data_IF_052329688735
#
_entry.id   IF_052329688735
#
_cell.length_a   1.000
_cell.length_b   1.000
_cell.length_c   1.000
_cell.angle_alpha   90.00
_cell.angle_beta   90.00
_cell.angle_gamma   90.00
#
_symmetry.space_group_name_H-M   'P 1'
#
loop_
_entity.id
_entity.type
_entity.pdbx_description
1 polymer ?
#
# COMPACT_ATOMS: atom_id res chain seq x y z
N UNK A 1 -16.83 -4.39 29.91
CA UNK A 1 -15.20 -4.70 28.63
C UNK A 1 -15.91 -4.76 27.02
N UNK A 2 -16.86 -5.69 27.11
CA UNK A 2 -17.04 -5.63 25.75
C UNK A 2 -17.99 -4.53 24.97
N UNK A 3 -19.01 -3.53 25.38
CA UNK A 3 -18.97 -2.30 24.88
C UNK A 3 -18.39 -1.16 24.66
N UNK A 4 -17.18 -1.25 25.12
CA UNK A 4 -15.56 0.11 25.33
C UNK A 4 -15.19 -0.82 23.62
N UNK A 5 -14.72 -2.24 23.67
CA UNK A 5 -13.91 -2.67 22.11
C UNK A 5 -15.11 -2.13 20.87
N UNK A 6 -16.51 -2.38 21.13
CA UNK A 6 -17.37 -1.98 19.89
C UNK A 6 -17.01 -0.41 19.58
N UNK A 7 -17.06 0.19 20.60
CA UNK A 7 -16.77 1.70 20.55
C UNK A 7 -15.64 2.15 19.78
N UNK A 8 -14.50 1.69 20.46
CA UNK A 8 -12.99 1.52 19.43
C UNK A 8 -13.11 1.19 18.39
N UNK A 9 -13.66 0.24 17.79
CA UNK A 9 -13.93 -0.61 16.36
C UNK A 9 -14.31 0.69 15.36
N UNK A 10 -15.99 1.01 16.31
CA UNK A 10 -16.84 2.11 15.21
C UNK A 10 -15.84 3.32 14.88
N UNK A 11 -15.11 3.94 16.09
CA UNK A 11 -13.97 4.68 16.02
C UNK A 11 -13.03 4.63 15.15
N UNK A 12 -12.13 3.61 15.11
CA UNK A 12 -11.71 3.11 13.43
C UNK A 12 -11.73 3.17 13.07
N UNK A 13 -13.06 2.32 11.90
CA UNK A 13 -13.55 2.25 11.04
C UNK A 13 -13.87 3.64 10.30
N UNK A 14 -14.82 4.66 11.14
CA UNK A 14 -15.29 5.98 11.12
C UNK A 14 -13.90 6.82 10.56
N UNK A 15 -12.34 7.15 11.16
CA UNK A 15 -11.51 7.33 11.27
C UNK A 15 -10.91 6.90 9.80
N UNK A 16 -10.79 5.55 9.30
CA UNK A 16 -10.00 5.06 7.81
C UNK A 16 -10.80 5.20 7.27
N UNK A 17 -12.60 5.45 7.38
CA UNK A 17 -13.13 5.90 6.26
C UNK A 17 -12.99 7.46 5.55
N UNK A 18 -13.33 8.27 6.91
CA UNK A 18 -12.69 9.11 6.55
C UNK A 18 -11.54 9.97 5.85
N UNK A 19 -10.99 8.97 6.53
CA UNK A 19 -9.28 9.27 5.94
C UNK A 19 -9.11 8.68 4.15
N UNK A 20 -9.42 7.49 4.22
CA UNK A 20 -9.52 7.00 2.44
C UNK A 20 -10.46 8.05 1.72
N UNK A 21 -11.05 8.92 2.28
CA UNK A 21 -12.17 10.14 1.37
C UNK A 21 -11.35 11.12 1.46
N UNK A 22 -10.25 11.35 1.84
CA UNK A 22 -9.87 12.76 1.97
C UNK A 22 -8.33 12.76 1.28
N UNK A 23 -7.92 10.91 0.76
CA UNK A 23 -6.48 10.99 0.48
C UNK A 23 -7.33 10.60 -1.42
N UNK A 24 -8.74 9.91 -1.17
CA UNK A 24 -8.75 9.59 -2.45
C UNK A 24 -9.29 10.86 -3.13
N UNK A 25 -9.54 12.31 -2.50
CA UNK A 25 -9.90 13.74 -2.88
C UNK A 25 -8.77 14.49 -3.62
N UNK A 26 -7.80 14.03 -2.30
CA UNK A 26 -6.63 14.55 -2.62
C UNK A 26 -5.77 14.31 -4.09
N UNK A 27 -5.86 13.10 -4.55
CA UNK A 27 -5.43 11.88 -5.44
C UNK A 27 -6.14 12.87 -6.58
N UNK A 28 -7.38 12.82 -6.40
CA UNK A 28 -8.33 13.59 -7.86
C UNK A 28 -7.33 14.36 -7.88
N UNK A 29 -7.51 15.70 -6.89
CA UNK A 29 -6.97 17.05 -6.94
C UNK A 29 -5.76 17.18 -7.56
N UNK A 30 -4.86 16.32 -7.24
CA UNK A 30 -3.55 15.62 -7.49
C UNK A 30 -3.45 15.67 -9.38
N UNK A 31 -4.07 14.70 -9.83
CA UNK A 31 -4.46 14.07 -11.17
C UNK A 31 -4.97 15.12 -11.95
N UNK A 32 -5.98 16.29 -11.68
CA UNK A 32 -6.59 17.47 -12.35
C UNK A 32 -5.31 18.38 -12.38
N UNK A 33 -4.32 18.77 -11.31
CA UNK A 33 -3.82 19.73 -11.47
C UNK A 33 -2.41 19.10 -12.13
N UNK A 34 -2.06 17.75 -12.03
CA UNK A 34 -1.03 17.53 -13.21
C UNK A 34 -1.74 17.22 -14.97
N UNK A 35 -2.59 17.10 -14.94
CA UNK A 35 -3.04 17.12 -16.41
C UNK A 35 -3.15 18.56 -17.12
N UNK A 36 -3.59 19.55 -16.31
CA UNK A 36 -3.19 20.84 -16.44
C UNK A 36 -2.31 21.30 -16.72
N UNK A 37 -1.17 21.04 -15.87
CA UNK A 37 0.06 21.29 -16.02
C UNK A 37 0.89 21.29 -16.99
N UNK A 38 0.51 19.44 -17.19
CA UNK A 38 1.14 18.87 -18.40
C UNK A 38 0.61 19.40 -19.60
N UNK A 39 -0.71 19.75 -19.60
CA UNK A 39 -0.91 20.82 -21.40
C UNK A 39 -0.41 21.23 -21.14
N UNK A 40 0.03 22.39 -20.07
CA UNK A 40 0.45 23.79 -20.39
C UNK A 40 2.23 23.81 -20.79
N UNK A 41 3.03 22.83 -20.32
CA UNK A 41 4.16 22.40 -20.63
C UNK A 41 3.99 21.83 -22.22
N UNK A 42 3.14 21.16 -22.63
CA UNK A 42 3.20 20.88 -23.65
C UNK A 42 2.90 21.73 -25.02
N UNK A 43 2.22 23.00 -24.54
CA UNK A 43 1.38 24.08 -24.98
C UNK A 43 2.57 24.74 -25.67
N UNK A 44 3.66 25.13 -24.83
CA UNK A 44 4.71 25.76 -24.79
C UNK A 44 5.94 25.59 -25.02
N UNK A 45 6.00 24.31 -25.32
CA UNK A 45 6.74 23.45 -26.22
C UNK A 45 6.70 23.63 -27.21
N UNK A 46 5.03 23.03 -27.83
CA UNK A 46 4.44 22.67 -28.96
C UNK A 46 4.49 23.83 -30.05
N UNK A 47 4.50 25.50 -29.25
CA UNK A 47 4.32 26.61 -29.82
C UNK A 47 5.91 26.86 -30.38
N UNK A 48 7.03 26.69 -29.92
CA UNK A 48 7.98 26.76 -30.05
C UNK A 48 9.02 25.77 -31.05
N UNK A 49 8.86 24.85 -30.71
CA UNK A 49 9.26 23.46 -31.57
C UNK A 49 8.92 22.60 -32.07
N UNK A 50 7.64 22.87 -32.37
CA UNK A 50 6.46 21.97 -32.88
C UNK A 50 5.81 20.21 -32.27
N UNK A 51 4.35 20.16 -32.87
CA UNK A 51 3.93 18.72 -31.31
C UNK A 51 4.69 17.62 -31.37
N UNK A 52 5.29 17.11 -32.42
CA UNK A 52 6.52 15.74 -32.35
C UNK A 52 7.10 16.42 -31.08
N UNK A 53 7.75 17.05 -31.36
CA UNK A 53 8.94 17.60 -30.26
C UNK A 53 8.71 17.77 -28.57
N UNK A 54 7.44 18.05 -28.48
CA UNK A 54 6.63 18.30 -27.13
C UNK A 54 5.99 17.12 -27.02
N UNK A 55 5.49 15.95 -27.71
CA UNK A 55 4.63 14.90 -27.23
C UNK A 55 6.09 13.97 -26.94
N UNK A 56 7.26 13.94 -27.31
CA UNK A 56 8.20 12.88 -27.24
C UNK A 56 8.70 13.40 -25.90
N UNK A 57 8.98 14.82 -25.57
CA UNK A 57 9.93 15.32 -24.29
C UNK A 57 8.65 15.10 -22.74
N UNK A 58 7.30 15.36 -23.24
CA UNK A 58 6.34 14.91 -22.69
C UNK A 58 6.24 13.68 -21.89
N UNK A 59 6.49 12.57 -23.03
CA UNK A 59 5.97 11.08 -22.95
C UNK A 59 7.30 10.54 -22.42
N UNK A 60 8.13 11.25 -22.43
CA UNK A 60 9.80 10.69 -22.14
C UNK A 60 9.80 10.77 -20.78
N UNK A 61 9.36 12.56 -20.28
CA UNK A 61 9.24 12.48 -18.72
C UNK A 61 8.40 11.45 -18.18
N UNK A 62 7.61 11.11 -18.29
CA UNK A 62 6.13 10.29 -17.91
C UNK A 62 7.05 8.80 -17.85
N UNK A 63 7.67 8.26 -19.13
CA UNK A 63 8.43 7.60 -18.76
C UNK A 63 9.30 7.49 -17.63
N UNK A 64 10.48 8.16 -17.51
CA UNK A 64 11.23 8.37 -16.21
C UNK A 64 10.24 8.36 -15.05
N UNK A 65 9.36 8.98 -15.00
CA UNK A 65 8.62 9.29 -13.85
C UNK A 65 8.40 7.28 -13.66
N UNK A 66 7.45 7.63 -14.34
CA UNK A 66 7.43 5.64 -13.77
C UNK A 66 8.16 4.61 -13.79
N UNK A 67 9.88 4.97 -14.17
CA UNK A 67 10.91 3.77 -13.90
C UNK A 67 11.05 4.21 -12.44
N UNK A 68 10.88 5.56 -12.35
CA UNK A 68 11.12 5.98 -10.46
C UNK A 68 10.33 5.30 -9.80
N UNK A 69 8.98 5.72 -9.92
CA UNK A 69 8.29 5.03 -9.27
C UNK A 69 7.78 3.60 -9.19
N UNK A 70 8.86 2.86 -9.80
CA UNK A 70 8.81 1.40 -9.80
C UNK A 70 9.70 0.97 -9.19
N UNK A 71 11.13 1.75 -9.34
CA UNK A 71 11.68 1.66 -8.43
C UNK A 71 11.70 1.75 -6.86
N UNK A 72 10.95 2.62 -6.80
CA UNK A 72 10.32 3.00 -5.40
C UNK A 72 9.35 1.77 -4.47
N UNK A 73 8.80 1.50 -5.66
CA UNK A 73 7.78 0.49 -5.38
C UNK A 73 8.34 -0.89 -5.10
N UNK A 74 9.02 -1.20 -5.64
CA UNK A 74 10.11 -1.86 -5.70
C UNK A 74 10.85 -2.38 -4.31
N UNK A 75 11.51 -1.01 -3.78
CA UNK A 75 12.46 -1.10 -2.49
C UNK A 75 11.13 -1.19 -1.14
N UNK A 76 10.19 -0.66 -1.46
CA UNK A 76 9.33 -0.39 -0.92
C UNK A 76 8.45 -2.38 -0.44
N UNK A 77 8.34 -2.69 -1.73
CA UNK A 77 7.92 -4.15 -1.50
C UNK A 77 8.76 -4.92 -0.87
N UNK A 78 10.19 -4.57 -1.35
CA UNK A 78 11.41 -5.63 -0.69
C UNK A 78 11.39 -5.20 1.03
N UNK A 79 11.24 -4.12 1.53
CA UNK A 79 11.17 -3.44 2.88
C UNK A 79 10.40 -4.05 3.75
N UNK A 80 9.29 -4.40 2.79
CA UNK A 80 8.14 -5.43 3.41
C UNK A 80 8.42 -6.12 3.37
N UNK A 81 8.65 -7.26 2.80
CA UNK A 81 9.15 -8.90 3.16
C UNK A 81 10.25 -8.78 4.15
N UNK A 82 11.26 -8.24 4.06
CA UNK A 82 12.62 -8.05 5.16
C UNK A 82 11.65 -7.68 6.16
N UNK A 83 10.37 -6.76 6.72
CA UNK A 83 10.36 -6.56 7.80
C UNK A 83 9.26 -7.75 8.26
N UNK A 84 8.75 -8.32 7.44
CA UNK A 84 7.79 -9.51 7.56
C UNK A 84 8.02 -10.97 8.06
N UNK A 85 9.41 -11.02 7.06
CA UNK A 85 10.75 -12.21 7.69
C UNK A 85 11.35 -11.83 9.05
N UNK A 86 11.50 -10.67 9.60
CA UNK A 86 11.83 -10.45 10.61
C UNK A 86 11.09 -10.70 11.90
N UNK A 87 9.84 -9.96 11.87
CA UNK A 87 8.79 -10.39 12.05
C UNK A 87 8.36 -12.10 12.79
N UNK A 88 8.86 -12.89 11.48
CA UNK A 88 8.76 -14.15 11.78
C UNK A 88 9.57 -14.99 12.40
N UNK A 89 11.16 -14.56 12.11
CA UNK A 89 11.96 -14.79 12.93
C UNK A 89 12.07 -14.48 14.35
N UNK A 90 11.57 -13.35 15.21
CA UNK A 90 10.84 -13.25 16.38
C UNK A 90 9.95 -13.95 16.71
N UNK A 91 9.14 -14.61 15.57
CA UNK A 91 8.13 -15.31 16.38
C UNK A 91 8.64 -17.30 15.85
N UNK A 92 9.82 -17.05 15.91
CA UNK A 92 10.54 -18.20 15.44
C UNK A 92 10.35 -19.04 17.31
N UNK A 93 10.01 -18.25 18.06
CA UNK A 93 10.33 -19.22 19.51
C UNK A 93 8.40 -19.88 19.39
N UNK A 94 7.42 -19.43 18.32
CA UNK A 94 6.33 -19.96 18.51
C UNK A 94 6.19 -20.87 17.63
N UNK A 95 6.82 -21.65 16.96
CA UNK A 95 6.19 -22.81 16.07
C UNK A 95 6.59 -24.13 16.86
N UNK A 96 7.17 -24.00 18.02
CA UNK A 96 7.13 -24.96 19.43
C UNK A 96 5.54 -24.88 19.92
N UNK A 97 4.75 -23.41 20.39
CA UNK A 97 4.08 -22.82 20.32
C UNK A 97 2.70 -23.40 20.10
N UNK A 98 3.30 -23.59 18.47
CA UNK A 98 1.87 -24.08 17.98
C UNK A 98 2.64 -25.51 17.31
N UNK A 99 3.62 -26.23 17.75
CA UNK A 99 3.42 -27.24 17.73
C UNK A 99 2.67 -28.13 19.52
N UNK A 100 2.98 -27.26 20.32
CA UNK A 100 2.95 -27.42 21.89
C UNK A 100 0.83 -27.77 21.27
N UNK A 101 0.07 -25.85 20.92
CA UNK A 101 -1.27 -26.31 21.06
C UNK A 101 -1.81 -27.20 20.09
N UNK A 102 -1.20 -27.82 19.47
CA UNK A 102 -1.45 -28.81 18.21
C UNK A 102 -1.35 -30.18 18.78
N UNK A 103 -0.22 -30.64 19.71
CA UNK A 103 -0.35 -31.18 20.75
C UNK A 103 -1.58 -31.39 21.62
N UNK A 104 -2.02 -30.68 22.29
CA UNK A 104 -3.14 -30.18 23.52
C UNK A 104 -4.38 -30.55 22.83
N UNK A 105 -4.60 -30.14 21.57
CA UNK A 105 -5.40 -30.04 20.86
C UNK A 105 -5.43 -31.65 20.34
N UNK A 106 -4.63 -32.13 20.18
CA UNK A 106 -4.95 -33.77 19.97
C UNK A 106 -5.43 -34.99 21.32
N UNK A 107 -4.72 -34.45 22.31
CA UNK A 107 -5.21 -35.10 23.44
C UNK A 107 -6.44 -34.90 23.60
N UNK A 108 -6.82 -33.37 23.93
CA UNK A 108 -7.89 -33.10 24.31
C UNK A 108 -9.16 -33.95 23.48
N UNK A 109 -9.15 -33.92 22.13
CA UNK A 109 -9.56 -34.99 21.04
C UNK A 109 -10.06 -36.35 21.09
N UNK A 110 -8.85 -37.02 21.78
CA UNK A 110 -8.63 -38.46 22.23
C UNK A 110 -9.20 -38.69 23.17
N UNK A 111 -9.48 -38.01 24.13
CA UNK A 111 -9.91 -37.94 25.53
C UNK A 111 -11.84 -38.00 25.42
N UNK A 112 -12.34 -37.01 24.63
CA UNK A 112 -13.52 -37.04 24.22
C UNK A 112 -14.01 -38.19 23.58
N UNK A 113 -12.96 -39.15 22.85
CA UNK A 113 -13.91 -40.57 21.87
C UNK A 113 -13.70 -41.34 23.43
N UNK A 114 -13.54 -41.38 24.34
CA UNK A 114 -13.84 -42.35 25.41
C UNK A 114 -14.84 -42.12 26.00
#
# INVERSE_FOLDING_TARGET
MLGRIISDVELAVARLGSQAFWTGLMALALLAGLSFLTAGVWSVIAARHGAAEASLLVGAGFVVIAGVLFLITRRIARQRRLAAMRARARNGADAATLAETFLVAMETGRAMRR
#
